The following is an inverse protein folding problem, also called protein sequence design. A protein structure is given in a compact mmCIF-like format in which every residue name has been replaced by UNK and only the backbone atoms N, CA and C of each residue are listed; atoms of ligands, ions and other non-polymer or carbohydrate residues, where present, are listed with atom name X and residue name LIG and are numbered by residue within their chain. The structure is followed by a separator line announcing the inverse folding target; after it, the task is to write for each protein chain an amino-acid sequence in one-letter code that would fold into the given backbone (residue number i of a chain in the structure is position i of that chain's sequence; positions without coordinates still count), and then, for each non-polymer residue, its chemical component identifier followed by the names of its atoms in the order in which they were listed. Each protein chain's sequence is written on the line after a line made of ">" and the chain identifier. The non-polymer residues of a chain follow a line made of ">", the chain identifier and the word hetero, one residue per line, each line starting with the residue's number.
data_IF_291098296663
#
_entry.id   IF_291098296663
#
_cell.length_a   1.000
_cell.length_b   1.000
_cell.length_c   1.000
_cell.angle_alpha   90.00
_cell.angle_beta   90.00
_cell.angle_gamma   90.00
#
_symmetry.space_group_name_H-M   'P 1'
#
loop_
_entity.id
_entity.type
_entity.pdbx_description
1 polymer ?
#
# COMPACT_ATOMS: atom_id res chain seq x y z
N UNK A 1 17.43 -16.55 4.90
CA UNK A 1 16.20 -17.30 4.22
C UNK A 1 16.83 -18.43 5.55
N UNK A 2 15.24 -18.85 5.49
CA UNK A 2 14.51 -19.78 6.17
C UNK A 2 15.06 -20.96 5.49
N UNK A 3 15.58 -22.19 5.68
CA UNK A 3 15.89 -23.15 5.42
C UNK A 3 14.66 -24.71 5.53
N UNK A 4 13.79 -24.14 5.97
CA UNK A 4 12.01 -24.65 6.15
C UNK A 4 11.35 -24.11 5.44
N UNK A 5 10.57 -24.79 4.69
CA UNK A 5 9.27 -23.88 3.84
C UNK A 5 8.43 -23.73 4.66
N UNK A 6 7.63 -24.68 6.07
CA UNK A 6 7.01 -23.88 6.89
C UNK A 6 7.33 -22.08 7.84
N UNK A 7 8.44 -22.33 8.01
CA UNK A 7 8.47 -21.24 8.56
C UNK A 7 8.35 -20.13 7.57
N UNK A 8 8.70 -20.01 6.35
CA UNK A 8 8.78 -19.09 5.58
C UNK A 8 6.89 -19.02 5.44
N UNK A 9 5.86 -19.96 5.11
CA UNK A 9 4.80 -19.71 5.47
C UNK A 9 4.18 -19.00 6.49
N UNK A 10 4.83 -19.24 7.81
CA UNK A 10 4.71 -18.66 9.05
C UNK A 10 4.91 -16.90 9.16
N UNK A 11 5.98 -16.45 8.31
CA UNK A 11 6.27 -15.49 8.43
C UNK A 11 5.59 -14.96 6.93
N UNK A 12 4.98 -15.05 6.00
CA UNK A 12 3.88 -14.75 5.18
C UNK A 12 2.55 -14.40 6.11
N UNK A 13 2.27 -15.39 6.55
CA UNK A 13 1.11 -15.23 7.60
C UNK A 13 1.29 -14.04 8.36
N UNK A 14 2.69 -13.70 8.98
CA UNK A 14 2.91 -13.25 10.16
C UNK A 14 2.85 -11.36 8.82
N UNK A 15 3.64 -11.32 8.27
CA UNK A 15 3.52 -9.82 7.26
C UNK A 15 2.03 -9.63 6.65
N UNK A 16 1.46 -10.38 6.21
CA UNK A 16 0.34 -10.24 6.12
C UNK A 16 -0.73 -9.29 7.45
N UNK A 17 -0.59 -10.33 8.78
CA UNK A 17 -0.90 -9.63 9.85
C UNK A 17 -1.04 -8.01 10.03
N UNK A 18 0.39 -7.73 9.97
CA UNK A 18 1.27 -6.68 10.56
C UNK A 18 0.63 -5.73 9.07
N UNK A 19 0.61 -5.92 7.93
CA UNK A 19 0.09 -5.06 6.91
C UNK A 19 -1.34 -4.40 6.47
N UNK A 20 -2.18 -5.56 7.52
CA UNK A 20 -3.62 -4.82 7.52
C UNK A 20 -3.44 -3.66 8.58
N UNK A 21 -3.00 -3.28 9.64
CA UNK A 21 -2.78 -2.35 10.68
C UNK A 21 -2.52 -1.47 9.47
N UNK A 22 -1.65 -1.33 8.80
CA UNK A 22 -0.88 -0.24 8.00
C UNK A 22 -1.74 0.20 7.15
N UNK A 23 -2.85 -0.78 6.23
CA UNK A 23 -3.78 -0.31 4.97
C UNK A 23 -4.63 0.13 5.76
N UNK A 24 -5.35 0.02 7.18
CA UNK A 24 -6.28 0.79 8.03
C UNK A 24 -5.92 1.91 8.27
N UNK A 25 -4.59 1.97 8.38
CA UNK A 25 -4.17 3.96 8.67
C UNK A 25 -4.25 4.75 7.79
N UNK A 26 -3.78 4.06 6.68
CA UNK A 26 -3.60 4.98 5.72
C UNK A 26 -4.50 5.15 5.16
N UNK A 27 -5.83 4.11 4.87
CA UNK A 27 -7.05 4.20 4.08
C UNK A 27 -8.09 5.03 5.06
N UNK A 28 -7.92 5.60 6.50
CA UNK A 28 -8.61 6.54 7.56
C UNK A 28 -8.13 7.86 7.33
N UNK A 29 -6.72 7.98 7.38
CA UNK A 29 -5.96 9.77 7.26
C UNK A 29 -6.50 9.91 5.58
N UNK A 30 -6.46 8.97 4.59
CA UNK A 30 -7.28 9.82 3.25
C UNK A 30 -8.50 10.14 3.53
N UNK A 31 -9.47 9.59 4.02
CA UNK A 31 -11.44 9.64 3.92
C UNK A 31 -11.05 11.16 4.98
N UNK A 32 -10.12 11.10 6.14
CA UNK A 32 -10.29 12.18 6.84
C UNK A 32 -10.22 13.59 6.18
N UNK A 33 -8.94 13.47 5.08
CA UNK A 33 -8.17 14.57 4.13
C UNK A 33 -9.18 14.91 3.04
N UNK A 34 -9.83 13.94 2.56
CA UNK A 34 -11.05 14.21 1.68
C UNK A 34 -11.44 15.47 1.59
N UNK A 35 -12.38 16.27 2.52
CA UNK A 35 -12.81 16.97 3.22
C UNK A 35 -11.95 18.52 3.05
N UNK A 36 -10.87 18.51 3.53
CA UNK A 36 -9.61 19.21 3.80
C UNK A 36 -9.46 19.62 2.13
N UNK A 37 -8.98 18.88 1.16
CA UNK A 37 -8.38 19.09 0.12
C UNK A 37 -9.52 19.72 -0.49
N UNK A 38 -10.82 19.70 -0.43
CA UNK A 38 -11.59 20.82 -1.20
C UNK A 38 -11.45 22.10 -0.39
N UNK A 39 -10.97 22.50 0.69
CA UNK A 39 -10.93 23.74 1.09
C UNK A 39 -9.55 24.54 1.05
N UNK A 40 -8.22 23.83 1.36
CA UNK A 40 -6.89 24.17 1.17
C UNK A 40 -6.80 23.13 -0.22
N UNK A 41 -5.90 24.05 -1.20
CA UNK A 41 -5.48 23.34 -2.43
C UNK A 41 -3.80 22.71 -2.14
N UNK A 42 -3.06 23.12 -0.59
CA UNK A 42 -1.65 22.67 -0.34
C UNK A 42 -2.02 21.04 0.30
N UNK A 43 -3.45 20.82 0.57
CA UNK A 43 -3.46 19.12 0.84
C UNK A 43 -3.81 18.55 -0.40
N UNK A 44 -3.91 19.03 -1.53
CA UNK A 44 -4.00 17.98 -2.75
C UNK A 44 -2.58 17.16 -2.91
N UNK A 45 -1.30 17.98 -2.86
CA UNK A 45 0.26 16.80 -3.45
C UNK A 45 -0.02 15.65 -1.71
N UNK A 46 -0.63 16.07 -0.93
CA UNK A 46 -0.08 14.81 0.33
C UNK A 46 -1.34 13.96 0.06
N UNK A 47 -2.55 14.43 -0.68
CA UNK A 47 -3.80 13.21 -0.64
C UNK A 47 -3.20 12.30 -2.40
N UNK A 48 -2.72 13.19 -3.16
CA UNK A 48 -2.43 12.10 -4.24
C UNK A 48 -1.37 11.29 -3.75
N UNK A 49 -0.73 11.68 -3.29
CA UNK A 49 0.31 10.79 -2.50
C UNK A 49 -0.28 9.54 -1.52
N UNK A 50 -1.10 10.15 -0.74
CA UNK A 50 -1.65 8.87 -0.14
C UNK A 50 -2.80 7.91 -0.68
N UNK A 51 -3.26 8.61 -2.04
CA UNK A 51 -3.95 7.65 -2.82
C UNK A 51 -3.37 6.68 -3.70
N UNK A 52 -2.37 7.63 -4.21
CA UNK A 52 -1.02 6.27 -5.21
C UNK A 52 -0.39 5.38 -4.17
N UNK A 53 -0.18 6.03 -3.17
CA UNK A 53 0.62 4.32 -1.79
C UNK A 53 -0.46 3.67 -1.42
N UNK A 54 -1.77 3.99 -1.58
CA UNK A 54 -2.87 2.97 -1.06
C UNK A 54 -3.33 2.12 -2.26
N UNK A 55 -3.33 2.75 -3.41
CA UNK A 55 -3.15 1.63 -5.00
C UNK A 55 -2.49 1.27 -5.32
N UNK A 56 -1.23 1.85 -5.45
CA UNK A 56 0.34 0.61 -5.49
C UNK A 56 0.21 -0.93 -4.67
N UNK A 57 -0.28 -1.41 -3.79
CA UNK A 57 -0.61 -2.69 -3.62
C UNK A 57 -1.13 -3.27 -4.65
N UNK A 58 -2.03 -3.22 -5.07
CA UNK A 58 -2.65 -3.48 -6.12
C UNK A 58 -2.14 -3.52 -7.32
N UNK A 59 -1.82 -2.39 -7.48
CA UNK A 59 -1.06 -2.67 -9.28
C UNK A 59 0.11 -3.31 -9.16
N UNK A 60 1.21 -3.20 -7.97
CA UNK A 60 2.06 -4.79 -7.59
C UNK A 60 1.38 -5.75 -8.16
N UNK A 61 0.42 -6.25 -7.35
CA UNK A 61 -0.57 -7.52 -7.56
C UNK A 61 -0.66 -7.45 -9.42
N UNK A 62 -1.06 -6.58 -9.69
CA UNK A 62 -1.32 -6.55 -11.19
C UNK A 62 -0.26 -6.96 -12.09
N UNK A 63 1.10 -6.31 -11.65
CA UNK A 63 2.22 -6.46 -12.39
C UNK A 63 3.04 -8.00 -11.85
N UNK A 64 2.78 -8.04 -10.96
CA UNK A 64 3.38 -10.00 -10.78
C UNK A 64 2.39 -10.78 -11.54
N UNK A 65 1.19 -10.77 -11.41
CA UNK A 65 0.01 -11.46 -12.81
C UNK A 65 0.70 -11.33 -14.20
N UNK A 66 1.01 -10.24 -14.18
CA UNK A 66 1.34 -9.55 -15.75
C UNK A 66 2.95 -10.25 -16.12
N UNK A 67 3.48 -10.47 -15.23
CA UNK A 67 4.72 -11.03 -15.25
C UNK A 67 5.86 -9.49 -15.76
N UNK A 68 5.26 -8.74 -15.52
CA UNK A 68 6.09 -7.53 -15.50
C UNK A 68 7.41 -6.97 -15.16
N UNK A 69 8.78 -6.69 -15.80
CA UNK A 69 9.70 -6.91 -15.45
C UNK A 69 10.49 -4.99 -14.41
N UNK A 70 9.30 -4.88 -14.39
CA UNK A 70 9.31 -3.26 -13.62
C UNK A 70 8.29 -3.26 -12.97
N UNK A 71 8.87 -3.17 -11.72
CA UNK A 71 7.56 -2.72 -10.69
C UNK A 71 7.23 -1.03 -9.97
N UNK A 72 6.18 -0.82 -10.17
CA UNK A 72 5.68 0.72 -9.95
C UNK A 72 6.43 1.10 -8.67
N UNK A 73 6.85 2.21 -9.08
CA UNK A 73 7.53 3.01 -7.86
C UNK A 73 6.20 4.13 -7.06
N UNK A 74 5.95 3.83 -5.99
CA UNK A 74 5.06 4.95 -5.37
C UNK A 74 5.49 6.31 -5.20
N UNK A 75 6.85 6.38 -5.12
CA UNK A 75 8.20 7.64 -4.91
C UNK A 75 8.39 8.04 -6.53
#
# INVERSE_FOLDING_TARGET
>A
MSKNIIFSILWMAVLFFIAWPIAIFCSWFWIVLQPFEACFGFVKPINDLLEKLLTWPRELGQAVMECKESFPNPF
#
